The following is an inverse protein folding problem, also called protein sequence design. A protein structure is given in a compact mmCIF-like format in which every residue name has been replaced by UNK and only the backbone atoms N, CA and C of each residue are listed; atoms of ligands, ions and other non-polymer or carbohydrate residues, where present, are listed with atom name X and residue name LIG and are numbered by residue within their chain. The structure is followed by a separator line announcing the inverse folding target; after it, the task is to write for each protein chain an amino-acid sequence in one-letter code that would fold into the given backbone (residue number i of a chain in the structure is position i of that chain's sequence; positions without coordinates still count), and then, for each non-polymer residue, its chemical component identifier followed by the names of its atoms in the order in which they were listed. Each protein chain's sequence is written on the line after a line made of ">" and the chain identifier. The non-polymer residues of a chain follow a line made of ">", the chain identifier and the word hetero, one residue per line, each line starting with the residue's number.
data_IF_712765765114
#
_entry.id   IF_712765765114
#
_cell.length_a   1.000
_cell.length_b   1.000
_cell.length_c   1.000
_cell.angle_alpha   90.00
_cell.angle_beta   90.00
_cell.angle_gamma   90.00
#
_symmetry.space_group_name_H-M   'P 1'
#
loop_
_entity.id
_entity.type
_entity.pdbx_description
1 polymer ?
#
# COMPACT_ATOMS: atom_id res chain seq x y z
N UNK A 1 -9.36 16.17 16.72
CA UNK A 1 -10.32 15.75 15.21
C UNK A 1 -9.85 17.47 14.53
N UNK A 2 -9.42 16.94 13.30
CA UNK A 2 -9.28 17.78 11.93
C UNK A 2 -11.15 17.68 10.96
N UNK A 3 -11.88 18.81 11.31
CA UNK A 3 -13.20 18.73 10.70
C UNK A 3 -12.82 18.61 9.73
N UNK A 4 -12.36 17.91 8.42
CA UNK A 4 -12.15 17.19 7.23
C UNK A 4 -12.96 16.28 7.32
N UNK A 5 -13.47 16.66 6.29
CA UNK A 5 -14.40 15.27 5.08
C UNK A 5 -13.28 14.32 4.65
N UNK A 6 -13.56 13.33 4.71
CA UNK A 6 -12.72 11.71 4.78
C UNK A 6 -12.27 11.39 3.30
N UNK A 7 -13.27 12.20 2.37
CA UNK A 7 -12.62 12.24 0.86
C UNK A 7 -11.57 13.29 0.69
N UNK A 8 -11.68 14.36 1.51
CA UNK A 8 -10.10 15.58 1.75
C UNK A 8 -8.71 14.58 2.18
N UNK A 9 -9.53 14.77 3.57
CA UNK A 9 -8.22 13.26 4.57
C UNK A 9 -7.31 12.50 3.00
N UNK A 10 -8.42 11.47 2.81
CA UNK A 10 -7.93 10.30 1.71
C UNK A 10 -7.16 11.30 0.68
N UNK A 11 -7.31 12.38 -0.49
CA UNK A 11 -6.71 12.69 -0.95
C UNK A 11 -5.68 13.41 -0.53
N UNK A 12 -5.73 14.18 0.58
CA UNK A 12 -4.22 14.75 0.97
C UNK A 12 -3.76 13.62 1.14
N UNK A 13 -3.62 12.44 2.21
CA UNK A 13 -2.90 11.84 2.51
C UNK A 13 -2.42 10.75 1.11
N UNK A 14 -2.59 10.39 -0.14
CA UNK A 14 -2.57 9.93 -1.01
C UNK A 14 -1.44 10.77 -1.85
N UNK A 15 -2.08 12.24 -1.99
CA UNK A 15 -1.32 13.56 -2.42
C UNK A 15 0.13 13.41 -1.96
N UNK A 16 -0.13 13.40 -0.43
CA UNK A 16 1.77 13.71 0.38
C UNK A 16 2.49 12.39 -0.02
N UNK A 17 2.30 11.45 -0.26
CA UNK A 17 2.24 10.17 -0.56
C UNK A 17 3.37 9.85 -1.73
N UNK A 18 2.10 10.66 -2.93
CA UNK A 18 2.42 10.94 -4.49
C UNK A 18 3.80 12.21 -4.41
N UNK A 19 4.03 12.71 -3.48
CA UNK A 19 4.98 13.82 -3.24
C UNK A 19 4.14 15.10 -4.70
N UNK A 20 3.06 15.02 -4.47
CA UNK A 20 2.19 15.80 -5.12
C UNK A 20 2.50 17.78 -4.50
N UNK A 21 2.97 18.30 -5.19
CA UNK A 21 2.94 19.80 -4.62
C UNK A 21 1.48 20.94 -4.07
N UNK A 22 1.93 21.88 -3.79
CA UNK A 22 0.76 22.64 -3.13
C UNK A 22 -0.61 22.51 -4.35
N UNK A 23 0.25 23.04 -5.60
CA UNK A 23 -0.62 23.41 -7.07
C UNK A 23 -1.73 22.34 -7.04
N UNK A 24 -1.25 21.05 -7.56
CA UNK A 24 -1.71 19.73 -7.93
C UNK A 24 -2.50 19.36 -6.86
N UNK A 25 -2.43 19.65 -5.48
CA UNK A 25 -3.14 19.26 -4.38
C UNK A 25 -4.53 19.94 -4.69
N UNK A 26 -4.54 21.80 -4.93
CA UNK A 26 -5.12 22.62 -5.30
C UNK A 26 -6.13 22.54 -5.76
N UNK A 27 -5.63 21.86 -7.47
CA UNK A 27 -6.89 21.13 -8.26
C UNK A 27 -7.42 20.05 -7.91
N UNK A 28 -6.74 19.08 -7.23
CA UNK A 28 -7.36 17.44 -6.92
C UNK A 28 -8.41 18.21 -5.83
N UNK A 29 -8.52 19.09 -5.60
CA UNK A 29 -9.64 19.25 -3.99
C UNK A 29 -9.89 20.29 -4.28
N UNK A 30 -10.19 20.88 -5.81
CA UNK A 30 -11.02 22.48 -5.86
C UNK A 30 -10.66 23.09 -5.06
N UNK A 31 -9.76 23.74 -4.59
CA UNK A 31 -9.36 25.10 -3.61
C UNK A 31 -8.64 26.30 -3.79
N UNK A 32 -8.47 26.76 -3.47
CA UNK A 32 -6.81 27.45 -3.65
C UNK A 32 -5.52 27.27 -2.91
N UNK A 33 -4.51 27.37 -3.53
CA UNK A 33 -3.38 27.43 -4.07
C UNK A 33 -3.12 27.63 -1.95
N UNK A 34 -3.78 28.83 -1.97
CA UNK A 34 -3.30 29.12 -0.09
C UNK A 34 -3.85 28.07 0.61
N UNK A 35 -4.69 27.73 0.42
CA UNK A 35 -5.92 26.71 1.69
C UNK A 35 -5.03 25.01 1.10
N UNK A 36 -4.61 25.04 -0.05
CA UNK A 36 -3.37 23.70 -0.07
C UNK A 36 -2.40 23.73 1.06
N UNK A 37 -1.46 24.25 0.43
CA UNK A 37 -0.28 25.12 1.22
C UNK A 37 -0.88 24.88 2.87
N UNK A 38 -1.81 25.73 3.18
CA UNK A 38 -2.18 25.49 4.68
C UNK A 38 -2.47 23.90 5.41
N UNK A 39 -3.28 22.81 4.40
CA UNK A 39 -3.18 22.38 4.48
C UNK A 39 -1.78 21.22 4.57
N UNK A 40 -1.18 21.12 3.87
CA UNK A 40 0.32 21.06 3.84
C UNK A 40 0.60 21.11 5.25
N UNK A 41 0.64 22.15 5.45
CA UNK A 41 1.97 22.85 6.48
C UNK A 41 1.24 22.07 8.01
N UNK A 42 -0.41 22.17 7.98
CA UNK A 42 -0.77 21.54 9.22
C UNK A 42 -0.59 20.05 9.50
N UNK A 43 -0.21 19.54 7.73
CA UNK A 43 -0.55 17.72 8.15
C UNK A 43 0.94 17.74 8.44
N UNK A 44 1.99 18.29 8.18
CA UNK A 44 3.41 18.14 7.96
C UNK A 44 3.88 18.38 9.40
N UNK A 45 3.00 19.54 10.36
CA UNK A 45 3.13 19.68 11.77
C UNK A 45 2.61 19.00 12.65
N UNK A 46 1.66 18.42 12.30
CA UNK A 46 1.06 17.00 12.71
C UNK A 46 1.89 15.48 13.04
N UNK A 47 2.38 15.38 11.56
CA UNK A 47 3.30 14.12 11.29
C UNK A 47 4.34 14.47 11.12
N UNK A 48 5.19 15.16 11.85
CA UNK A 48 6.66 15.29 11.74
C UNK A 48 7.69 13.62 11.32
N UNK A 49 6.92 13.14 11.47
CA UNK A 49 7.89 11.12 11.31
C UNK A 49 7.83 11.24 9.54
N UNK A 50 6.90 11.73 9.29
CA UNK A 50 6.22 11.07 8.07
C UNK A 50 7.01 12.29 7.26
N UNK A 51 7.23 13.45 7.68
CA UNK A 51 8.26 14.77 6.44
C UNK A 51 9.67 14.10 6.46
N UNK A 52 9.72 13.55 8.05
CA UNK A 52 11.23 13.14 8.18
C UNK A 52 11.37 11.60 6.70
N UNK A 53 10.72 11.06 6.88
CA UNK A 53 10.60 9.63 5.70
C UNK A 53 10.73 10.47 4.50
N UNK A 54 9.85 10.89 3.85
CA UNK A 54 10.02 11.68 2.91
C UNK A 54 11.34 12.12 2.36
N UNK A 55 11.97 12.85 3.06
CA UNK A 55 13.17 13.27 3.37
C UNK A 55 14.29 12.63 2.78
N UNK A 56 14.57 11.48 3.97
CA UNK A 56 14.99 10.21 4.15
C UNK A 56 14.75 9.28 2.94
N UNK A 57 13.87 9.33 2.27
CA UNK A 57 13.53 8.34 1.15
C UNK A 57 14.61 9.23 0.04
N UNK A 58 13.95 10.36 -0.34
CA UNK A 58 14.78 11.23 -1.27
C UNK A 58 16.02 11.05 -1.34
N UNK A 59 16.64 11.57 -0.02
CA UNK A 59 17.97 11.67 0.30
C UNK A 59 18.92 10.78 0.02
N UNK A 60 18.21 9.25 0.42
CA UNK A 60 18.78 8.40 -0.27
C UNK A 60 18.53 7.60 -1.45
N UNK A 61 18.12 8.15 -2.36
CA UNK A 61 17.41 7.79 -3.68
C UNK A 61 18.43 8.63 -3.76
N UNK A 62 18.94 9.87 -3.77
CA UNK A 62 20.00 10.78 -4.77
C UNK A 62 21.22 10.87 -4.11
N UNK A 63 21.50 10.02 -2.82
CA UNK A 63 23.22 9.72 -2.54
C UNK A 63 23.62 8.40 -2.63
N UNK A 64 22.40 7.43 -2.63
CA UNK A 64 22.81 5.66 -3.01
C UNK A 64 22.22 5.22 -4.12
N UNK A 65 21.88 5.94 -4.85
CA UNK A 65 21.36 5.63 -6.48
C UNK A 65 20.00 4.11 -5.79
N UNK A 66 20.00 4.22 -4.87
CA UNK A 66 18.47 3.19 -5.13
C UNK A 66 17.82 3.62 -3.67
N UNK A 67 16.76 3.13 -3.31
CA UNK A 67 16.06 2.67 -1.75
C UNK A 67 15.57 1.27 -1.89
N UNK A 68 15.49 0.77 -0.63
CA UNK A 68 15.35 -0.42 0.14
C UNK A 68 13.81 -0.94 0.53
N UNK A 69 13.31 -1.70 0.08
CA UNK A 69 11.87 -2.25 0.86
C UNK A 69 12.94 -3.27 1.87
N UNK A 70 11.44 -3.46 2.69
CA UNK A 70 12.07 -4.40 4.06
C UNK A 70 12.41 -5.85 3.51
N UNK A 71 11.98 -6.58 2.63
CA UNK A 71 12.42 -7.41 1.95
C UNK A 71 13.71 -7.68 0.99
N UNK A 72 14.46 -6.43 1.52
CA UNK A 72 15.72 -6.07 0.83
C UNK A 72 15.97 -5.66 -1.04
N UNK A 73 15.02 -5.72 -1.59
CA UNK A 73 14.38 -5.66 -2.58
C UNK A 73 15.23 -4.29 -2.71
N UNK A 74 15.76 -3.71 -3.83
CA UNK A 74 16.11 -2.39 -4.44
C UNK A 74 15.39 -1.72 -5.43
N UNK A 75 14.89 -0.63 -5.82
CA UNK A 75 14.17 0.64 -6.69
C UNK A 75 15.93 1.29 -7.00
N UNK A 76 16.25 1.26 -7.91
CA UNK A 76 17.31 2.14 -8.53
C UNK A 76 17.06 3.40 -9.41
N UNK A 77 17.37 4.08 -9.00
CA UNK A 77 17.31 5.70 -9.63
C UNK A 77 18.19 6.12 -10.57
N UNK A 78 18.46 6.02 -11.56
CA UNK A 78 19.39 6.15 -12.87
C UNK A 78 19.11 7.20 -13.43
N UNK A 79 19.98 8.06 -13.87
CA UNK A 79 20.38 8.71 -14.67
C UNK A 79 19.65 10.50 -14.19
N UNK A 80 20.33 11.64 -14.84
CA UNK A 80 19.66 12.94 -14.50
C UNK A 80 18.99 12.87 -14.17
N UNK A 81 17.69 12.69 -15.04
CA UNK A 81 16.39 13.15 -14.62
C UNK A 81 15.39 12.37 -14.22
N UNK A 82 16.17 11.36 -13.27
CA UNK A 82 15.40 10.26 -12.17
C UNK A 82 14.85 10.31 -11.09
N UNK A 83 13.39 10.60 -11.30
CA UNK A 83 12.46 10.71 -9.76
C UNK A 83 12.54 10.56 -8.84
N UNK A 84 13.44 11.57 -8.05
CA UNK A 84 14.19 10.93 -6.86
C UNK A 84 12.73 11.50 -5.91
N UNK A 85 11.97 12.20 -5.94
CA UNK A 85 11.04 12.90 -5.34
C UNK A 85 9.77 11.79 -5.23
N UNK A 86 10.02 10.84 -5.89
CA UNK A 86 8.92 9.52 -6.30
C UNK A 86 9.65 8.07 -5.47
N UNK A 87 10.45 8.61 -4.27
CA UNK A 87 11.35 7.81 -3.94
C UNK A 87 10.86 7.26 -2.33
N UNK A 88 9.29 7.82 -1.99
CA UNK A 88 8.40 7.23 -0.54
C UNK A 88 7.32 6.25 -1.75
N UNK A 89 6.99 7.14 -2.59
CA UNK A 89 5.81 6.12 -3.31
C UNK A 89 5.97 4.96 -3.58
N UNK A 90 7.10 4.76 -4.35
CA UNK A 90 7.63 3.58 -4.43
C UNK A 90 8.40 2.48 -3.43
N UNK A 91 8.75 3.30 -2.00
CA UNK A 91 9.16 2.78 -0.99
C UNK A 91 8.15 2.14 -0.85
N UNK A 92 6.93 2.73 -0.22
CA UNK A 92 5.27 2.12 0.26
C UNK A 92 5.07 1.69 -0.86
N UNK A 93 4.76 1.80 -1.78
CA UNK A 93 4.25 0.83 -2.84
C UNK A 93 5.14 -0.62 -3.08
N UNK A 94 6.04 -0.35 -3.72
CA UNK A 94 7.00 -1.51 -3.24
C UNK A 94 7.24 -2.23 -2.26
N UNK A 95 6.82 -2.00 -0.81
CA UNK A 95 6.74 -2.73 0.47
C UNK A 95 5.54 -3.29 0.41
N UNK A 96 4.35 -2.24 -0.48
CA UNK A 96 2.87 -3.46 -0.12
C UNK A 96 2.94 -4.34 -0.83
N UNK A 97 4.01 -4.38 -2.26
CA UNK A 97 3.84 -5.69 -2.96
C UNK A 97 4.64 -6.73 -2.63
N UNK A 98 5.48 -6.12 -1.49
CA UNK A 98 6.34 -7.34 -1.27
C UNK A 98 5.81 -8.38 -0.22
N UNK A 99 5.09 -7.49 0.74
CA UNK A 99 3.54 -7.97 1.13
C UNK A 99 2.57 -8.87 1.00
N UNK A 100 2.08 -8.43 -0.24
CA UNK A 100 1.22 -9.42 -1.04
C UNK A 100 1.93 -10.83 -1.75
N UNK A 101 3.53 -10.36 -1.94
CA UNK A 101 4.46 -11.72 -2.62
C UNK A 101 4.37 -12.29 -1.36
N UNK A 102 5.27 -11.85 -0.29
CA UNK A 102 5.29 -12.95 0.78
C UNK A 102 4.00 -14.02 1.36
N UNK A 103 2.79 -13.19 1.39
CA UNK A 103 1.44 -14.05 1.28
C UNK A 103 1.41 -15.11 0.84
N UNK A 104 1.87 -14.64 -0.52
CA UNK A 104 1.60 -15.91 -1.73
C UNK A 104 2.71 -17.13 -1.61
N UNK A 105 3.86 -16.45 -1.49
CA UNK A 105 4.88 -17.28 -0.59
C UNK A 105 4.39 -18.38 -0.13
N UNK A 106 3.98 -17.86 1.02
CA UNK A 106 3.27 -18.89 2.04
C UNK A 106 2.33 -19.31 2.05
N UNK A 107 1.28 -19.24 1.13
CA UNK A 107 -0.03 -19.67 1.05
C UNK A 107 0.15 -21.19 0.29
N UNK A 108 1.29 -20.59 -0.85
CA UNK A 108 1.56 -21.42 -1.83
C UNK A 108 2.41 -22.68 -0.75
N UNK A 109 3.19 -22.38 0.16
CA UNK A 109 4.39 -23.79 0.92
C UNK A 109 3.19 -23.94 2.04
N UNK A 110 2.44 -23.46 2.74
CA UNK A 110 1.48 -23.70 3.92
C UNK A 110 0.00 -24.65 3.80
N UNK A 111 -0.48 -24.29 2.45
CA UNK A 111 -1.82 -24.91 2.31
C UNK A 111 -1.86 -25.46 1.22
N UNK A 112 -2.71 -26.81 0.98
CA UNK A 112 -3.27 -27.48 0.46
C UNK A 112 -3.54 -27.51 -0.96
N UNK A 113 -2.31 -27.69 -2.23
CA UNK A 113 -2.94 -27.15 -3.57
C UNK A 113 -3.92 -27.77 -3.93
N UNK A 114 -4.75 -29.49 -3.70
CA UNK A 114 -5.62 -29.67 -4.20
C UNK A 114 -6.81 -29.29 -3.78
N UNK A 115 -6.85 -27.90 -2.34
CA UNK A 115 -8.21 -27.82 -1.71
C UNK A 115 -7.71 -25.85 -2.39
N UNK A 116 -6.88 -25.29 -2.44
CA UNK A 116 -6.47 -23.69 -2.99
C UNK A 116 -6.09 -23.75 -4.02
N UNK A 117 -6.07 -22.96 -5.49
CA UNK A 117 -5.39 -22.29 -5.79
C UNK A 117 -5.44 -20.83 -6.40
N UNK A 118 -4.64 -20.34 -6.23
CA UNK A 118 -4.42 -18.69 -6.54
C UNK A 118 -4.26 -19.09 -7.95
N UNK A 119 -5.06 -18.05 -8.63
CA UNK A 119 -5.59 -18.24 -10.09
C UNK A 119 -5.41 -16.52 -10.42
N UNK A 120 -5.63 -15.46 -9.83
CA UNK A 120 -5.02 -14.13 -10.05
C UNK A 120 -4.19 -13.48 -9.49
N UNK A 121 -3.89 -12.22 -9.46
CA UNK A 121 -3.53 -11.08 -8.95
C UNK A 121 -4.03 -9.35 -9.18
N UNK A 122 -5.11 -8.85 -8.52
CA UNK A 122 -5.52 -7.23 -8.74
C UNK A 122 -4.96 -6.46 -8.21
N UNK A 123 -3.59 -5.83 -7.98
CA UNK A 123 -3.40 -4.87 -7.33
C UNK A 123 -2.87 -5.23 -6.37
N UNK A 124 -3.57 -5.55 -5.32
CA UNK A 124 -3.40 -5.68 -3.12
C UNK A 124 -4.49 -6.75 -3.29
N UNK A 125 -4.97 -7.61 -3.90
CA UNK A 125 -5.97 -8.89 -4.07
C UNK A 125 -5.58 -9.96 -4.68
N UNK A 126 -5.87 -11.23 -3.99
CA UNK A 126 -5.39 -12.63 -4.62
C UNK A 126 -6.57 -13.11 -4.71
N UNK A 127 -7.07 -13.61 -6.09
CA UNK A 127 -8.49 -14.29 -6.22
C UNK A 127 -7.69 -15.65 -6.23
N UNK A 128 -8.71 -16.66 -5.62
CA UNK A 128 -8.80 -17.93 -5.59
C UNK A 128 -9.55 -18.76 -5.64
N UNK A 129 -9.81 -19.79 -6.62
CA UNK A 129 -10.53 -20.93 -6.37
C UNK A 129 -10.15 -22.51 -4.91
N UNK A 130 -11.34 -22.57 -4.19
CA UNK A 130 -11.39 -23.10 -3.51
C UNK A 130 -12.14 -24.26 -3.78
N UNK A 131 -11.96 -25.64 -3.37
CA UNK A 131 -12.63 -26.57 -3.56
C UNK A 131 -14.21 -26.63 -2.58
N UNK A 132 -14.79 -26.55 -3.12
CA UNK A 132 -16.28 -26.86 -2.60
C UNK A 132 -16.52 -27.36 -1.04
N UNK A 133 -16.88 -26.61 0.00
CA UNK A 133 -17.24 -27.40 1.40
C UNK A 133 -15.74 -26.99 2.05
N UNK A 134 -15.00 -26.20 1.29
CA UNK A 134 -13.64 -26.04 2.33
C UNK A 134 -13.66 -24.80 2.29
N UNK A 135 -14.46 -24.07 2.23
CA UNK A 135 -14.41 -21.86 2.21
C UNK A 135 -14.30 -21.72 3.67
N UNK A 136 -14.97 -22.53 4.60
CA UNK A 136 -14.91 -22.21 5.99
C UNK A 136 -13.67 -22.52 6.96
N UNK A 137 -12.86 -23.34 6.27
CA UNK A 137 -11.47 -23.88 6.83
C UNK A 137 -10.52 -22.73 6.03
N UNK A 138 -10.55 -22.46 5.11
CA UNK A 138 -9.04 -22.66 4.09
C UNK A 138 -9.46 -20.95 4.25
N UNK A 139 -10.55 -20.27 4.16
CA UNK A 139 -10.31 -18.81 4.10
C UNK A 139 -9.81 -17.90 5.08
N UNK A 140 -10.88 -18.37 6.52
CA UNK A 140 -9.63 -18.10 7.86
C UNK A 140 -8.09 -18.18 7.85
N UNK A 141 -7.76 -19.02 6.90
CA UNK A 141 -6.14 -20.02 7.13
C UNK A 141 -5.26 -18.65 6.42
N UNK A 142 -5.73 -18.57 5.18
CA UNK A 142 -5.58 -17.71 4.40
C UNK A 142 -5.33 -15.97 4.61
N UNK A 143 -6.53 -15.70 5.51
CA UNK A 143 -6.63 -14.36 6.13
C UNK A 143 -5.33 -14.32 7.00
N UNK A 144 -5.38 -15.26 7.96
CA UNK A 144 -3.98 -15.25 9.00
C UNK A 144 -2.88 -15.22 8.34
N UNK A 145 -2.43 -15.93 7.36
CA UNK A 145 -1.41 -15.51 6.27
C UNK A 145 -1.12 -13.99 6.08
N UNK A 146 -1.94 -13.54 5.33
CA UNK A 146 -2.03 -12.34 4.85
C UNK A 146 -1.99 -11.08 6.11
N UNK A 147 -2.79 -11.59 7.03
CA UNK A 147 -2.18 -10.64 7.61
C UNK A 147 -0.98 -10.86 9.02
N UNK A 148 -0.57 -11.82 9.08
CA UNK A 148 0.67 -11.91 10.12
C UNK A 148 2.02 -11.23 8.87
N UNK A 149 2.09 -10.09 9.37
CA UNK A 149 2.93 -8.88 8.93
C UNK A 149 4.39 -8.97 9.98
N UNK A 150 4.61 -9.79 10.03
CA UNK A 150 5.90 -9.48 11.72
C UNK A 150 6.70 -8.42 11.58
N UNK A 151 6.70 -8.07 10.09
CA UNK A 151 7.86 -7.09 10.20
C UNK A 151 7.13 -5.44 10.28
N UNK A 152 5.79 -5.78 10.85
CA UNK A 152 5.23 -4.11 10.62
C UNK A 152 4.56 -4.32 12.00
N UNK A 153 4.97 -3.12 12.86
CA UNK A 153 4.42 -2.24 13.72
C UNK A 153 2.70 -2.14 13.67
N UNK A 154 2.19 -2.09 12.56
CA UNK A 154 0.92 -1.55 12.37
C UNK A 154 0.07 -2.80 11.98
N UNK A 155 -1.30 -3.11 12.65
CA UNK A 155 -1.48 -4.55 12.64
C UNK A 155 -2.10 -4.16 10.53
N UNK A 156 -1.84 -5.13 10.03
CA UNK A 156 -2.90 -5.39 8.78
C UNK A 156 -3.80 -5.98 8.45
N UNK A 157 -4.80 -5.79 8.19
CA UNK A 157 -6.12 -6.56 7.59
C UNK A 157 -6.67 -6.36 6.47
N UNK A 158 -6.97 -8.04 6.15
CA UNK A 158 -7.35 -8.28 5.02
C UNK A 158 -8.86 -8.49 4.73
N UNK A 159 -9.48 -8.73 4.49
CA UNK A 159 -10.96 -8.98 4.12
C UNK A 159 -11.41 -9.59 3.01
N UNK A 160 -11.98 -10.67 3.19
CA UNK A 160 -12.64 -11.69 2.13
C UNK A 160 -14.32 -11.62 1.29
N UNK A 161 -14.18 -11.94 0.33
CA UNK A 161 -15.41 -11.86 -0.40
C UNK A 161 -15.81 -13.61 -1.16
N UNK A 162 -16.89 -14.45 -1.09
CA UNK A 162 -16.70 -15.68 -1.48
C UNK A 162 -18.38 -15.39 -2.54
N UNK A 163 -17.73 -16.28 -3.39
CA UNK A 163 -18.78 -16.47 -4.62
C UNK A 163 -18.77 -17.53 -5.71
N UNK A 164 -19.79 -17.61 -6.73
CA UNK A 164 -19.29 -18.81 -7.29
C UNK A 164 -18.64 -18.37 -8.78
N UNK A 165 -18.78 -17.25 -9.14
CA UNK A 165 -18.16 -15.68 -9.67
C UNK A 165 -17.84 -14.46 -9.16
N UNK A 166 -16.44 -14.20 -10.25
CA UNK A 166 -15.83 -12.94 -9.96
C UNK A 166 -16.83 -12.33 -10.18
N UNK A 167 -17.39 -11.23 -9.18
CA UNK A 167 -17.91 -10.12 -9.40
C UNK A 167 -19.75 -10.47 -8.70
N UNK A 168 -20.07 -11.58 -8.94
CA UNK A 168 -21.29 -11.86 -7.73
C UNK A 168 -20.40 -12.12 -6.24
N UNK A 169 -19.89 -11.86 -5.44
CA UNK A 169 -19.02 -12.26 -4.38
C UNK A 169 -19.74 -11.34 -3.20
N UNK A 170 -19.55 -12.06 -2.01
CA UNK A 170 -20.61 -11.26 -0.91
C UNK A 170 -19.25 -11.63 0.51
N UNK A 171 -19.79 -10.60 1.13
CA UNK A 171 -18.33 -10.66 2.33
C UNK A 171 -18.41 -11.71 3.33
N UNK A 172 -17.30 -12.73 3.87
CA UNK A 172 -17.37 -13.87 4.17
C UNK A 172 -17.36 -13.89 5.64
#
# INVERSE_FOLDING_TARGET
>A
EVGIDRFIAKTLNFSIIYGIGPMALAENLEISEEEARTYLNKYNKKFPGFRRLLYNAQTAAETRGYIQMYTGRRRHFRGEDAPYHKAISYLIQGSAAEMLRTSMCRIWDELDRDVVRMVLTVHDSILFEIKEGYEKEIIPEILQIMNDQRWCSSPIKSDADVGLYWGEMTPF
#
